data_IF_784919315775
#
_entry.id   IF_784919315775
#
_cell.length_a   1.000
_cell.length_b   1.000
_cell.length_c   1.000
_cell.angle_alpha   90.00
_cell.angle_beta   90.00
_cell.angle_gamma   90.00
#
_symmetry.space_group_name_H-M   'P 1'
#
loop_
_entity.id
_entity.type
_entity.pdbx_description
1 polymer ?
#
# COMPACT_ATOMS: atom_id res chain seq x y z
N UNK A 1 -1.80 -1.71 21.28
CA UNK A 1 -1.45 -1.55 20.33
C UNK A 1 0.16 -1.68 19.48
N UNK A 2 0.87 -2.20 19.45
CA UNK A 2 2.11 -1.77 18.04
C UNK A 2 1.78 -0.62 17.46
N UNK A 3 2.50 0.28 17.67
CA UNK A 3 2.21 1.74 16.67
C UNK A 3 2.99 1.03 15.14
N UNK A 4 2.07 1.38 13.85
CA UNK A 4 2.51 0.73 13.06
C UNK A 4 3.89 2.08 12.97
N UNK A 5 5.00 1.12 12.43
CA UNK A 5 5.95 2.04 12.08
C UNK A 5 5.65 2.63 10.64
N UNK A 6 6.15 3.74 10.32
CA UNK A 6 6.42 4.43 8.63
C UNK A 6 7.20 3.72 8.03
N UNK A 7 7.36 3.21 6.90
CA UNK A 7 8.54 2.82 5.88
C UNK A 7 8.60 3.56 5.51
N UNK A 8 8.19 5.08 4.55
CA UNK A 8 8.65 6.33 4.17
C UNK A 8 7.66 6.82 3.69
N UNK A 9 7.17 8.31 3.55
CA UNK A 9 6.52 9.19 2.74
C UNK A 9 6.93 9.49 1.54
N UNK A 10 5.73 9.53 1.02
CA UNK A 10 6.21 10.01 -0.84
C UNK A 10 4.91 10.91 -1.29
N UNK A 11 5.30 11.49 -2.20
CA UNK A 11 4.71 12.57 -2.83
C UNK A 11 3.82 11.96 -4.25
N UNK A 12 2.94 11.72 -4.36
CA UNK A 12 1.79 11.21 -5.45
C UNK A 12 2.53 12.18 -6.67
N UNK A 13 2.65 11.84 -8.15
CA UNK A 13 3.05 11.78 -9.14
C UNK A 13 2.62 12.53 -9.93
N UNK A 14 1.00 12.59 -9.46
CA UNK A 14 -0.27 13.01 -10.37
C UNK A 14 -1.27 13.54 -9.46
N UNK A 15 -1.89 13.55 -8.35
CA UNK A 15 -2.74 14.57 -7.53
C UNK A 15 -1.81 15.02 -6.38
N UNK A 16 -0.67 14.94 -6.84
CA UNK A 16 0.17 15.89 -5.88
C UNK A 16 -0.11 15.66 -4.22
N UNK A 17 -0.59 14.73 -3.85
CA UNK A 17 -0.69 14.06 -2.55
C UNK A 17 0.06 13.51 -1.61
N UNK A 18 0.45 13.77 -0.47
CA UNK A 18 0.91 12.78 0.63
C UNK A 18 0.93 11.80 0.98
N UNK A 19 1.37 10.70 0.57
CA UNK A 19 0.93 9.05 0.99
C UNK A 19 2.12 8.66 2.18
N UNK A 20 1.59 8.33 3.03
CA UNK A 20 2.72 7.53 4.33
C UNK A 20 2.74 6.43 4.15
N UNK A 21 3.35 5.50 3.72
CA UNK A 21 3.87 3.68 3.40
C UNK A 21 3.88 3.39 4.65
N UNK A 22 3.30 2.26 5.09
CA UNK A 22 3.98 1.74 6.34
C UNK A 22 4.71 0.51 6.19
N UNK A 23 5.45 0.18 7.32
CA UNK A 23 6.35 -0.85 7.30
C UNK A 23 5.11 -2.18 7.34
N UNK A 24 5.83 -3.27 5.76
CA UNK A 24 4.43 -4.30 5.80
C UNK A 24 4.79 -5.48 6.92
N UNK A 25 3.86 -5.88 7.44
CA UNK A 25 3.85 -6.60 8.38
C UNK A 25 3.27 -8.42 7.93
N UNK A 26 3.86 -9.60 8.30
CA UNK A 26 3.61 -10.72 7.38
C UNK A 26 1.40 -10.67 7.51
N UNK A 27 1.66 -10.04 8.64
CA UNK A 27 -0.23 -9.99 9.11
C UNK A 27 -1.36 -9.64 7.80
N UNK A 28 -0.20 -8.40 7.71
CA UNK A 28 -0.67 -7.53 6.18
C UNK A 28 -0.85 -8.16 4.94
N UNK A 29 0.49 -8.69 4.64
CA UNK A 29 0.55 -9.91 3.65
C UNK A 29 -0.23 -11.01 3.62
N UNK A 30 -0.44 -11.20 4.68
CA UNK A 30 -1.63 -12.70 4.85
C UNK A 30 -2.60 -12.35 4.57
N UNK A 31 -3.55 -11.05 5.35
CA UNK A 31 -5.07 -10.65 4.67
C UNK A 31 -5.08 -10.20 3.47
N UNK A 32 -3.68 -10.00 2.75
CA UNK A 32 -4.08 -9.41 1.47
C UNK A 32 -4.20 -10.33 0.51
N UNK A 33 -3.77 -12.06 1.10
CA UNK A 33 -3.85 -13.20 -0.17
C UNK A 33 -5.32 -13.78 0.25
N UNK A 34 -5.73 -13.25 1.57
CA UNK A 34 -6.63 -14.11 2.02
C UNK A 34 -7.71 -13.40 1.42
N UNK A 35 -8.06 -12.00 1.16
CA UNK A 35 -9.35 -11.27 0.70
C UNK A 35 -8.65 -11.56 -0.97
N UNK A 36 -7.89 -11.33 -1.15
CA UNK A 36 -7.45 -11.57 -3.00
C UNK A 36 -7.84 -13.01 -3.60
N UNK A 37 -7.70 -14.23 -2.91
CA UNK A 37 -8.04 -15.30 -3.45
C UNK A 37 -7.52 -16.11 -4.54
N UNK A 38 -6.32 -15.29 -4.75
CA UNK A 38 -5.19 -15.91 -5.63
C UNK A 38 -5.46 -14.52 -6.66
N UNK A 39 -5.95 -14.11 -6.83
CA UNK A 39 -6.19 -12.79 -7.93
C UNK A 39 -5.11 -11.69 -7.55
N UNK A 40 -3.84 -11.19 -8.71
CA UNK A 40 -3.00 -10.44 -8.35
C UNK A 40 -3.12 -9.18 -8.26
N UNK A 41 -4.44 -8.47 -8.97
CA UNK A 41 -4.70 -7.17 -8.92
C UNK A 41 -5.72 -7.02 -7.54
N UNK A 42 -6.56 -8.02 -7.28
CA UNK A 42 -6.98 -7.58 -6.12
C UNK A 42 -6.07 -7.73 -4.69
N UNK A 43 -4.95 -8.69 -4.63
CA UNK A 43 -3.58 -8.95 -3.66
C UNK A 43 -3.17 -7.28 -3.78
N UNK A 44 -2.79 -6.97 -5.28
CA UNK A 44 -1.46 -5.39 -4.76
C UNK A 44 -2.61 -4.44 -4.33
N UNK A 45 -3.63 -4.31 -5.26
CA UNK A 45 -5.09 -3.56 -4.28
C UNK A 45 -4.93 -3.53 -2.45
N UNK A 46 -5.04 -5.08 -2.36
CA UNK A 46 -5.21 -4.64 -0.85
C UNK A 46 -4.19 -4.63 -0.24
N UNK A 47 -2.92 -4.87 -0.70
CA UNK A 47 -1.57 -4.00 -0.27
C UNK A 47 -1.44 -2.53 0.12
N UNK A 48 -2.30 -2.00 -1.03
CA UNK A 48 -2.21 -1.02 -0.50
C UNK A 48 -3.30 0.11 0.46
N UNK A 49 -4.21 -0.64 0.27
CA UNK A 49 -5.18 -0.57 1.44
C UNK A 49 -4.84 -0.88 2.78
N UNK A 50 -3.90 -1.97 3.14
CA UNK A 50 -3.50 -2.06 4.14
C UNK A 50 -2.46 -1.22 5.09
N UNK A 51 -1.38 -0.44 3.64
CA UNK A 51 -0.37 0.04 3.98
C UNK A 51 0.02 1.84 4.17
N UNK A 52 -0.76 1.80 3.55
CA UNK A 52 -0.99 3.36 2.68
C UNK A 52 -1.90 4.00 3.15
N UNK A 53 -1.52 5.06 4.47
CA UNK A 53 -2.38 6.41 4.22
C UNK A 53 -2.18 7.69 3.64
N UNK A 54 -3.55 8.62 3.54
CA UNK A 54 -3.25 9.75 3.24
C UNK A 54 -4.25 10.95 3.93
N UNK A 55 -3.39 11.77 4.60
CA UNK A 55 -3.91 12.77 5.40
C UNK A 55 -4.18 12.19 6.99
N UNK A 56 -3.26 11.34 7.56
CA UNK A 56 -3.27 10.30 8.52
C UNK A 56 -4.31 9.03 8.55
N UNK A 57 -4.86 8.99 7.19
CA UNK A 57 -6.03 7.92 7.32
C UNK A 57 -5.87 7.42 6.29
N UNK A 58 -6.34 6.01 6.83
CA UNK A 58 -6.90 4.33 5.98
C UNK A 58 -7.41 5.31 4.67
N UNK A 59 -6.88 4.39 3.56
CA UNK A 59 -7.91 4.03 2.43
C UNK A 59 -8.54 3.56 2.02
N UNK A 60 -9.72 3.15 1.38
CA UNK A 60 -10.73 1.81 0.98
C UNK A 60 -10.38 1.74 -0.48
N UNK A 61 -11.21 0.73 -0.51
CA UNK A 61 -11.46 0.18 -2.05
C UNK A 61 -11.57 1.32 -3.24
N UNK A 62 -12.72 1.80 -3.18
CA UNK A 62 -13.55 3.15 -4.14
C UNK A 62 -12.25 3.79 -3.79
N UNK A 63 -11.36 4.34 -3.19
CA UNK A 63 -10.57 5.58 -3.29
C UNK A 63 -9.27 5.25 -3.65
N UNK A 64 -9.03 3.74 -3.81
CA UNK A 64 -7.99 3.31 -4.83
C UNK A 64 -8.74 2.96 -6.56
N UNK A 65 -9.95 2.61 -6.52
CA UNK A 65 -10.10 3.07 -7.68
C UNK A 65 -10.61 4.10 -8.45
N UNK A 66 -10.84 5.29 -7.81
CA UNK A 66 -10.92 6.45 -8.01
C UNK A 66 -9.17 6.96 -8.27
N UNK A 67 -8.43 6.14 -8.07
CA UNK A 67 -6.75 6.71 -7.85
C UNK A 67 -6.08 6.85 -9.07
N UNK A 68 -5.49 8.13 -9.87
CA UNK A 68 -4.80 8.09 -10.90
C UNK A 68 -4.18 6.70 -10.86
N UNK A 69 -4.24 6.28 -11.80
CA UNK A 69 -3.34 5.13 -12.42
C UNK A 69 -2.46 4.79 -11.81
N UNK A 70 -1.36 5.74 -12.59
CA UNK A 70 -0.07 6.22 -11.63
C UNK A 70 0.61 6.24 -11.16
N UNK A 71 -0.68 6.60 -9.88
CA UNK A 71 0.07 6.96 -8.59
C UNK A 71 -0.22 5.48 -8.00
N UNK A 72 -1.58 4.73 -8.07
CA UNK A 72 -1.48 3.37 -8.17
C UNK A 72 -0.26 2.67 -8.12
N UNK A 73 0.13 2.48 -9.34
CA UNK A 73 1.89 1.88 -9.98
C UNK A 73 3.00 2.52 -9.23
N UNK A 74 2.89 3.76 -8.88
CA UNK A 74 4.27 4.17 -7.96
C UNK A 74 4.07 3.78 -6.62
N UNK A 75 2.86 3.76 -5.46
CA UNK A 75 2.58 2.96 -4.50
C UNK A 75 2.64 1.35 -4.76
N UNK A 76 2.46 0.63 -5.63
CA UNK A 76 3.08 -0.27 -5.48
C UNK A 76 4.58 -0.89 -6.07
N UNK A 77 5.06 0.19 -7.06
CA UNK A 77 6.24 0.37 -6.99
C UNK A 77 7.76 0.16 -5.49
N UNK A 78 6.91 1.55 -4.46
CA UNK A 78 6.91 1.59 -3.60
C UNK A 78 7.27 0.57 -2.21
N UNK A 79 5.71 -0.20 -2.39
CA UNK A 79 5.82 -0.98 -1.43
C UNK A 79 6.82 -2.13 -1.98
N UNK A 80 7.14 -2.36 -3.22
CA UNK A 80 8.13 -3.69 -3.53
C UNK A 80 9.00 -3.65 -3.31
N UNK A 81 9.71 -2.59 -2.97
CA UNK A 81 10.98 -2.36 -2.63
C UNK A 81 11.39 -2.62 -0.93
N UNK A 82 9.85 -2.26 -0.38
CA UNK A 82 9.88 -3.23 0.90
C UNK A 82 10.12 -4.32 1.57
N UNK A 83 9.46 -4.77 -0.07
CA UNK A 83 9.67 -6.58 0.28
C UNK A 83 10.65 -7.16 -0.20
N UNK A 84 11.06 -6.02 -1.23
CA UNK A 84 12.71 -6.73 -2.15
C UNK A 84 13.99 -6.67 -0.96
N UNK A 85 13.78 -5.60 -0.10
CA UNK A 85 14.90 -5.32 0.63
C UNK A 85 14.88 -6.19 2.15
N UNK A 86 13.95 -6.58 2.42
CA UNK A 86 13.54 -7.62 3.80
C UNK A 86 13.79 -9.43 3.23
N UNK A 87 14.32 -9.57 2.33
CA UNK A 87 14.55 -10.81 2.22
C UNK A 87 16.23 -11.17 1.88
N UNK A 88 16.58 -11.11 3.06
CA UNK A 88 17.70 -11.80 3.20
C UNK A 88 17.79 -13.43 4.16
#
# INVERSE_FOLDING_TARGET
>A
MKKDKIFTTVKLPVSDLEAVVLEGTGKNLFNALTISKGDQGLFSKQLIIELVRIDDKGINSEEVDEMHMRDVSYLQEVISLMTKNGID
#
